data_IF_785264720208
#
_entry.id   IF_785264720208
#
_cell.length_a   1.000
_cell.length_b   1.000
_cell.length_c   1.000
_cell.angle_alpha   90.00
_cell.angle_beta   90.00
_cell.angle_gamma   90.00
#
_symmetry.space_group_name_H-M   'P 1'
#
loop_
_entity.id
_entity.type
_entity.pdbx_description
1 polymer ?
#
# COMPACT_ATOMS: atom_id res chain seq x y z
N UNK A 1 4.95 -8.33 -1.72
CA UNK A 1 4.76 -7.69 -2.89
C UNK A 1 6.55 -9.06 -3.24
N UNK A 2 5.33 -9.38 -4.53
CA UNK A 2 6.74 -10.41 -5.46
C UNK A 2 6.90 -9.25 -6.18
N UNK A 3 8.31 -8.55 -6.65
CA UNK A 3 8.36 -7.55 -7.56
C UNK A 3 7.86 -8.10 -8.77
N UNK A 4 7.40 -7.10 -9.59
CA UNK A 4 6.92 -7.52 -11.38
C UNK A 4 8.07 -8.43 -11.98
N UNK A 5 7.86 -9.62 -12.14
CA UNK A 5 8.87 -10.77 -12.62
C UNK A 5 9.13 -10.48 -14.04
N UNK A 6 8.74 -9.21 -14.52
CA UNK A 6 8.56 -8.79 -16.07
C UNK A 6 9.03 -7.54 -16.17
N UNK A 7 8.85 -6.49 -15.34
CA UNK A 7 9.27 -4.89 -15.78
C UNK A 7 10.92 -4.68 -15.32
N UNK A 8 11.45 -3.66 -16.37
CA UNK A 8 12.90 -3.79 -15.58
C UNK A 8 13.15 -2.76 -14.56
N UNK A 9 12.21 -2.08 -13.51
CA UNK A 9 12.34 -1.09 -12.73
C UNK A 9 12.44 -1.98 -11.10
N UNK A 10 14.03 -2.31 -10.81
CA UNK A 10 14.17 -2.72 -9.66
C UNK A 10 14.12 -1.66 -8.94
N UNK A 11 14.82 -0.36 -9.13
CA UNK A 11 14.63 1.06 -8.16
C UNK A 11 13.27 1.06 -7.60
N UNK A 12 12.28 1.38 -9.00
CA UNK A 12 11.22 1.73 -8.41
C UNK A 12 10.45 0.54 -7.17
N UNK A 13 10.64 -0.78 -7.58
CA UNK A 13 10.08 -2.11 -6.70
C UNK A 13 10.27 -2.11 -5.30
N UNK A 14 11.84 -1.59 -5.09
CA UNK A 14 12.92 -1.22 -3.47
C UNK A 14 12.10 -0.29 -3.38
N UNK A 15 11.95 0.48 -3.76
CA UNK A 15 11.43 2.17 -3.51
C UNK A 15 10.02 2.20 -2.55
N UNK A 16 8.94 1.27 -3.45
CA UNK A 16 7.36 1.00 -3.08
C UNK A 16 7.76 -0.09 -1.90
N UNK A 17 8.69 -1.45 -2.19
CA UNK A 17 8.78 -2.14 -0.77
C UNK A 17 9.21 -1.40 0.04
N UNK A 18 10.11 -0.13 0.32
CA UNK A 18 10.75 0.24 1.53
C UNK A 18 9.39 0.90 2.19
N UNK A 19 8.72 2.14 1.44
CA UNK A 19 7.37 2.54 2.03
C UNK A 19 6.49 1.72 2.31
N UNK A 20 6.07 0.85 1.65
CA UNK A 20 4.83 -0.05 1.90
C UNK A 20 5.78 -1.15 3.32
N UNK A 21 7.06 -1.14 3.81
CA UNK A 21 7.40 -1.28 4.58
C UNK A 21 7.07 -0.53 6.27
N UNK A 22 7.39 0.54 6.05
CA UNK A 22 6.93 1.57 6.46
C UNK A 22 5.63 2.15 7.10
N UNK A 23 4.82 2.11 6.33
CA UNK A 23 3.34 2.45 6.17
C UNK A 23 2.15 1.08 6.69
N UNK A 24 3.10 0.42 6.89
CA UNK A 24 2.65 -0.85 7.02
C UNK A 24 2.45 -1.19 8.59
N UNK A 25 3.84 -1.10 9.17
CA UNK A 25 4.45 -0.46 10.62
C UNK A 25 4.03 -0.13 11.54
N UNK A 26 3.10 1.58 10.75
CA UNK A 26 2.35 2.01 11.84
C UNK A 26 1.23 2.37 12.11
N UNK A 27 -0.55 1.10 11.10
CA UNK A 27 -1.40 0.99 11.91
C UNK A 27 -0.93 -0.76 13.01
N UNK A 28 0.19 -1.33 12.16
CA UNK A 28 0.27 -2.40 13.50
C UNK A 28 0.82 -2.32 14.57
N UNK A 29 2.05 -1.80 14.69
CA UNK A 29 1.85 -0.80 15.96
C UNK A 29 1.26 0.30 16.94
N UNK A 30 0.09 0.97 15.73
CA UNK A 30 -0.71 1.67 16.95
C UNK A 30 -2.19 0.89 17.24
N UNK A 31 -2.62 -0.55 16.42
CA UNK A 31 -3.61 -1.46 17.18
C UNK A 31 -2.45 -2.00 17.92
N UNK A 32 -1.41 -2.28 18.38
CA UNK A 32 -0.59 -2.73 19.80
C UNK A 32 -1.19 -1.84 20.73
N UNK A 33 -0.70 -0.44 19.99
CA UNK A 33 -1.49 0.44 21.61
C UNK A 33 -2.75 0.41 21.78
N UNK A 34 -3.93 0.45 20.62
CA UNK A 34 -4.91 0.29 21.03
C UNK A 34 -5.46 -1.21 22.13
N UNK A 35 -4.72 -2.56 21.45
CA UNK A 35 -4.92 -3.48 22.37
C UNK A 35 -4.81 -3.21 23.45
N UNK A 36 -3.47 -2.27 23.60
CA UNK A 36 -3.37 -2.52 25.23
C UNK A 36 -4.55 -1.47 26.02
N UNK A 37 -4.73 -0.49 25.46
CA UNK A 37 -5.69 0.68 26.47
C UNK A 37 -6.60 0.00 26.79
N UNK A 38 -7.43 -1.16 25.24
CA UNK A 38 -8.21 -2.01 25.91
C UNK A 38 -7.89 -3.71 26.55
N UNK A 39 -6.92 -3.21 27.30
CA UNK A 39 -6.68 -4.33 28.21
C UNK A 39 -7.00 -6.05 27.26
N UNK A 40 -6.18 -5.95 26.39
CA UNK A 40 -5.93 -7.11 25.62
C UNK A 40 -7.31 -7.41 25.07
N UNK A 41 -8.38 -6.76 24.45
CA UNK A 41 -9.64 -7.26 24.19
C UNK A 41 -9.07 -6.95 22.13
N UNK A 42 -9.26 -7.94 21.53
CA UNK A 42 -8.88 -7.35 20.05
C UNK A 42 -10.45 -7.92 19.29
N UNK A 43 -11.70 -7.72 19.93
CA UNK A 43 -13.08 -7.86 19.38
C UNK A 43 -13.17 -6.48 18.91
N UNK A 44 -12.98 -5.68 17.44
CA UNK A 44 -13.81 -4.80 16.94
C UNK A 44 -14.97 -4.32 17.19
N UNK A 45 -16.30 -5.33 17.85
CA UNK A 45 -17.50 -4.78 17.86
C UNK A 45 -17.28 -4.59 19.75
N UNK A 46 -16.42 -5.18 20.40
CA UNK A 46 -16.32 -4.22 22.11
C UNK A 46 -15.25 -3.50 21.84
N UNK A 47 -14.84 -2.33 20.76
CA UNK A 47 -14.03 -1.70 20.65
C UNK A 47 -15.12 -0.20 19.86
N UNK A 48 -14.25 1.19 20.28
CA UNK A 48 -15.17 2.33 19.58
C UNK A 48 -14.85 3.41 20.69
N UNK A 49 -14.98 4.30 20.00
CA UNK A 49 -15.46 5.75 20.59
C UNK A 49 -13.23 6.27 20.88
N UNK A 50 -12.28 5.38 20.53
CA UNK A 50 -11.23 5.66 20.52
C UNK A 50 -10.14 6.91 20.33
N UNK A 51 -11.26 7.63 19.59
CA UNK A 51 -10.30 8.79 18.64
C UNK A 51 -10.18 10.04 19.53
N UNK A 52 -11.01 10.04 20.65
CA UNK A 52 -10.61 10.98 21.39
C UNK A 52 -9.65 10.72 22.57
N UNK A 53 -9.70 9.55 23.28
CA UNK A 53 -8.51 8.75 24.25
C UNK A 53 -7.21 8.77 23.63
N UNK A 54 -7.03 8.84 22.31
CA UNK A 54 -5.92 7.87 21.63
C UNK A 54 -5.70 8.68 20.46
N UNK A 55 -5.32 10.05 20.25
CA UNK A 55 -5.65 11.34 19.27
C UNK A 55 -4.09 10.80 18.68
N UNK A 56 -3.40 10.45 19.12
CA UNK A 56 -2.01 10.11 18.13
C UNK A 56 -2.16 8.81 17.85
N UNK A 57 -2.74 7.96 18.66
CA UNK A 57 -2.42 6.73 17.80
C UNK A 57 -4.20 6.76 16.20
N UNK A 58 -5.02 7.17 17.18
CA UNK A 58 -6.23 7.09 15.70
C UNK A 58 -5.52 7.90 14.96
N UNK A 59 -4.59 9.40 14.89
CA UNK A 59 -3.72 10.16 13.74
C UNK A 59 -2.88 8.93 12.95
N UNK A 60 -1.79 8.28 13.59
CA UNK A 60 -1.03 7.41 12.88
C UNK A 60 -2.01 6.32 12.35
N UNK A 61 -2.56 5.25 12.62
CA UNK A 61 -3.57 4.70 11.94
C UNK A 61 -4.35 5.27 10.96
N UNK A 62 -5.00 6.66 10.76
CA UNK A 62 -5.43 7.25 9.75
C UNK A 62 -4.26 7.26 8.35
N UNK A 63 -3.38 7.82 9.05
CA UNK A 63 -2.30 8.39 8.05
C UNK A 63 -2.01 6.73 7.35
N UNK A 64 -1.27 6.30 8.16
CA UNK A 64 -0.83 4.80 7.47
C UNK A 64 -1.68 4.09 6.67
N UNK A 65 -3.13 4.16 6.63
CA UNK A 65 -4.36 3.75 6.20
C UNK A 65 -4.25 4.60 4.53
N UNK A 66 -4.43 6.14 4.63
CA UNK A 66 -3.94 6.55 3.27
C UNK A 66 -3.17 6.46 2.50
N UNK A 67 -1.94 6.06 3.14
CA UNK A 67 -0.78 5.88 2.14
C UNK A 67 -1.04 4.54 1.78
N UNK A 68 -1.55 3.23 2.89
CA UNK A 68 -1.50 1.86 2.05
C UNK A 68 -2.92 1.97 0.67
N UNK A 69 -3.82 2.43 0.57
CA UNK A 69 -4.57 3.00 0.03
C UNK A 69 -4.10 3.73 -1.40
N UNK A 70 -2.94 4.24 -0.85
CA UNK A 70 -2.45 5.02 -2.04
C UNK A 70 -3.18 6.34 -2.55
N UNK A 71 -4.34 6.67 -1.53
CA UNK A 71 -4.92 8.49 -1.57
C UNK A 71 -3.74 9.25 -2.07
N UNK A 72 -4.00 10.44 -3.09
CA UNK A 72 -3.45 11.19 -4.13
C UNK A 72 -2.60 12.10 -3.57
N UNK A 73 -1.31 12.52 -3.94
CA UNK A 73 -0.36 13.49 -3.28
C UNK A 73 0.59 12.63 -2.14
N UNK A 74 0.16 11.08 -1.47
CA UNK A 74 0.62 10.64 -0.81
C UNK A 74 1.83 9.88 -1.55
N UNK A 75 3.11 9.32 -0.99
CA UNK A 75 4.30 8.69 -1.64
C UNK A 75 3.62 7.41 -1.82
N UNK A 76 2.27 6.67 -1.38
CA UNK A 76 1.62 5.61 -1.69
C UNK A 76 0.93 5.40 -3.24
N UNK A 77 0.65 7.01 -3.62
CA UNK A 77 0.33 7.10 -4.81
C UNK A 77 0.96 7.06 -5.65
N UNK A 78 2.06 7.87 -5.58
CA UNK A 78 3.16 7.52 -6.71
C UNK A 78 4.52 6.49 -6.92
N UNK A 79 4.31 5.70 -5.61
CA UNK A 79 4.92 4.57 -5.75
C UNK A 79 3.90 3.41 -6.46
N UNK A 80 3.21 3.25 -6.09
CA UNK A 80 2.15 2.25 -6.97
C UNK A 80 2.55 2.37 -8.24
N UNK A 81 1.82 4.15 -8.83
CA UNK A 81 1.63 4.34 -10.23
C UNK A 81 2.34 4.12 -11.12
N UNK A 82 4.01 4.20 -10.44
CA UNK A 82 5.21 3.79 -11.44
C UNK A 82 5.53 2.86 -11.36
N UNK A 83 4.66 1.61 -10.34
CA UNK A 83 4.95 0.12 -11.13
C UNK A 83 3.88 -0.36 -12.12
N UNK A 84 2.54 0.52 -11.84
CA UNK A 84 1.38 -0.16 -12.76
C UNK A 84 1.67 0.90 -14.35
N UNK A 85 1.57 1.63 -14.47
CA UNK A 85 1.58 2.62 -16.02
C UNK A 85 2.71 1.34 -16.34
N UNK A 86 4.40 1.60 -16.22
CA UNK A 86 5.05 0.75 -17.04
C UNK A 86 4.64 -0.99 -17.24
N UNK A 87 3.86 -1.29 -16.32
CA UNK A 87 3.02 -2.69 -16.47
C UNK A 87 2.37 -2.87 -17.38
N UNK A 88 1.06 -2.16 -17.71
CA UNK A 88 -0.17 -1.92 -18.06
C UNK A 88 0.21 -1.36 -19.79
N UNK A 89 1.90 -0.38 -19.96
CA UNK A 89 2.06 -0.19 -21.37
C UNK A 89 2.68 -1.50 -21.50
N UNK A 90 3.45 -2.34 -21.19
CA UNK A 90 3.69 -3.62 -21.63
C UNK A 90 3.35 -4.44 -22.19
N UNK A 91 1.94 -4.71 -21.28
CA UNK A 91 0.86 -5.92 -21.71
C UNK A 91 0.34 -4.83 -22.93
N UNK A 92 0.01 -3.72 -23.08
CA UNK A 92 -0.32 -3.18 -24.68
C UNK A 92 0.98 -3.30 -25.42
N UNK A 93 1.65 -3.18 -25.59
CA UNK A 93 2.64 -3.06 -26.32
C UNK A 93 3.11 -5.38 -26.92
N UNK A 94 3.06 -5.57 -26.31
CA UNK A 94 2.98 -7.24 -26.20
C UNK A 94 1.88 -7.54 -26.91
N UNK A 95 0.81 -7.46 -26.65
CA UNK A 95 -0.69 -7.72 -27.01
C UNK A 95 -1.05 -7.00 -28.71
N UNK A 96 -0.19 -5.99 -28.88
CA UNK A 96 0.33 -5.49 -30.06
C UNK A 96 0.84 -5.74 -30.98
N UNK A 97 1.84 -6.28 -30.59
CA UNK A 97 2.46 -7.05 -31.73
C UNK A 97 2.04 -8.53 -31.73
N UNK A 98 1.82 -8.94 -31.38
CA UNK A 98 1.04 -10.17 -31.37
C UNK A 98 0.15 -10.63 -32.05
N UNK A 99 -0.85 -9.22 -32.37
CA UNK A 99 -1.88 -9.39 -33.10
C UNK A 99 -1.02 -8.84 -34.67
N UNK A 100 0.21 -8.07 -34.92
CA UNK A 100 0.28 -7.78 -36.34
C UNK A 100 0.83 -8.76 -36.65
N UNK A 101 1.64 -10.23 -35.52
CA UNK A 101 2.53 -11.87 -36.39
C UNK A 101 0.94 -12.46 -36.73
N UNK A 102 -0.35 -12.09 -35.99
CA UNK A 102 -1.24 -13.38 -36.22
C UNK A 102 -2.06 -13.22 -37.87
N UNK A 103 -1.65 -11.89 -38.02
CA UNK A 103 -2.59 -11.06 -39.47
C UNK A 103 -1.59 -11.42 -40.37
N UNK A 104 -0.61 -11.79 -40.41
CA UNK A 104 0.55 -12.56 -41.60
C UNK A 104 0.67 -13.81 -41.78
#
# INVERSE_FOLDING_TARGET
MIPARGIPNYSVSVFHLTNHAFFKALPSSSAGSVIYAMSDEQDMRRMGGLASPLPSTYAMMLLGSLFLIGFPFLTGFYSKDAISEPAYTKVRLEGHETMCIALL
#
